data_IF_837781407342
#
_entry.id   IF_837781407342
#
_cell.length_a   1.000
_cell.length_b   1.000
_cell.length_c   1.000
_cell.angle_alpha   90.00
_cell.angle_beta   90.00
_cell.angle_gamma   90.00
#
_symmetry.space_group_name_H-M   'P 1'
#
loop_
_entity.id
_entity.type
_entity.pdbx_description
1 polymer ?
#
# COMPACT_ATOMS: atom_id res chain seq x y z
N UNK A 1 2.70 -34.19 16.41
CA UNK A 1 2.66 -33.41 17.17
C UNK A 1 3.43 -32.33 16.41
N UNK A 2 2.54 -31.41 16.61
CA UNK A 2 2.82 -30.31 15.78
C UNK A 2 3.71 -29.40 17.17
N UNK A 3 4.76 -29.54 16.65
CA UNK A 3 6.34 -28.67 17.73
C UNK A 3 5.87 -26.92 17.31
N UNK A 4 6.58 -26.54 18.95
CA UNK A 4 6.44 -24.63 18.75
C UNK A 4 7.09 -24.25 17.33
N UNK A 5 8.26 -25.26 16.97
CA UNK A 5 9.08 -24.21 16.02
C UNK A 5 7.89 -24.57 14.78
N UNK A 6 7.20 -25.71 14.25
CA UNK A 6 6.39 -25.43 13.09
C UNK A 6 5.25 -24.68 13.19
N UNK A 7 4.83 -24.22 14.25
CA UNK A 7 4.03 -22.94 14.79
C UNK A 7 4.63 -21.56 14.03
N UNK A 8 5.71 -21.51 14.80
CA UNK A 8 6.19 -20.11 14.63
C UNK A 8 7.11 -19.90 12.83
N UNK A 9 7.09 -21.00 11.86
CA UNK A 9 7.38 -20.95 10.42
C UNK A 9 5.96 -20.67 9.87
N UNK A 10 5.25 -21.33 10.19
CA UNK A 10 4.26 -21.04 9.89
C UNK A 10 3.26 -19.60 9.97
N UNK A 11 3.50 -18.68 11.22
CA UNK A 11 3.43 -17.87 11.31
C UNK A 11 4.13 -16.83 10.51
N UNK A 12 5.19 -16.68 10.85
CA UNK A 12 6.51 -16.28 9.45
C UNK A 12 5.94 -16.07 8.06
N UNK A 13 5.87 -17.52 7.49
CA UNK A 13 5.49 -17.24 6.18
C UNK A 13 4.01 -16.54 5.90
N UNK A 14 3.11 -16.18 6.84
CA UNK A 14 1.87 -15.80 6.09
C UNK A 14 2.20 -14.08 6.55
N UNK A 15 3.03 -13.84 7.68
CA UNK A 15 3.14 -12.16 7.86
C UNK A 15 4.40 -11.86 6.84
N UNK A 16 5.12 -12.82 6.46
CA UNK A 16 5.87 -12.18 5.28
C UNK A 16 4.78 -12.06 3.66
N UNK A 17 4.21 -13.16 3.99
CA UNK A 17 3.16 -12.96 2.55
C UNK A 17 2.39 -11.87 2.18
N UNK A 18 1.72 -11.36 3.68
CA UNK A 18 0.57 -10.58 4.38
C UNK A 18 1.63 -8.81 3.63
N UNK A 19 3.13 -8.70 4.12
CA UNK A 19 3.72 -7.66 4.10
C UNK A 19 3.93 -7.69 2.77
N UNK A 20 4.05 -8.39 1.78
CA UNK A 20 3.94 -8.69 0.42
C UNK A 20 2.90 -8.40 -0.91
N UNK A 21 2.16 -8.67 -0.18
CA UNK A 21 0.54 -9.06 -0.78
C UNK A 21 -0.27 -7.40 -0.58
N UNK A 22 0.09 -7.03 0.78
CA UNK A 22 -0.74 -6.07 0.97
C UNK A 22 -0.15 -4.64 1.68
N UNK A 23 0.91 -3.58 0.29
CA UNK A 23 1.45 -2.55 0.42
C UNK A 23 0.26 -1.47 0.84
N UNK A 24 1.14 -0.52 1.34
CA UNK A 24 0.34 0.61 2.00
C UNK A 24 -0.53 1.19 0.78
N UNK A 25 -2.20 1.16 0.94
CA UNK A 25 -3.50 1.85 0.45
C UNK A 25 -2.65 3.61 0.00
N UNK A 26 -2.75 4.02 -1.43
CA UNK A 26 -2.48 5.45 -1.39
C UNK A 26 -3.57 6.29 -0.81
N UNK A 27 -3.27 7.53 0.20
CA UNK A 27 -4.55 8.08 1.11
C UNK A 27 -5.38 8.72 -0.45
N UNK A 28 -6.57 8.86 0.99
CA UNK A 28 -7.62 9.61 -0.58
C UNK A 28 -7.56 10.79 -0.71
N UNK A 29 -6.35 11.57 0.28
CA UNK A 29 -6.31 13.02 -0.15
C UNK A 29 -5.14 13.03 -1.15
N UNK A 30 -4.66 12.03 -2.08
CA UNK A 30 -3.68 11.71 -3.08
C UNK A 30 -4.48 11.22 -4.57
N UNK A 31 -5.92 10.68 -3.86
CA UNK A 31 -6.77 10.15 -5.02
C UNK A 31 -7.50 11.06 -5.31
N UNK A 32 -8.13 12.61 -4.80
CA UNK A 32 -8.87 13.46 -4.94
C UNK A 32 -8.36 14.63 -5.35
N UNK A 33 -8.86 15.25 -5.83
CA UNK A 33 -8.20 17.11 -6.63
C UNK A 33 -8.71 17.71 -5.06
N UNK A 34 -8.31 19.03 -5.39
CA UNK A 34 -8.05 20.13 -4.20
C UNK A 34 -9.62 20.37 -4.12
N UNK A 35 -10.25 20.64 -5.09
CA UNK A 35 -12.19 20.82 -5.04
C UNK A 35 -12.90 19.73 -4.36
N UNK A 36 -12.14 18.46 -4.40
CA UNK A 36 -12.68 17.26 -3.64
C UNK A 36 -12.14 17.58 -2.50
N UNK A 37 -11.35 18.33 -1.77
CA UNK A 37 -10.77 17.66 -0.47
C UNK A 37 -9.70 17.10 -0.19
N UNK A 38 -9.23 17.01 -1.37
CA UNK A 38 -7.71 16.42 -1.30
C UNK A 38 -6.55 17.13 -1.86
N UNK A 39 -4.90 16.39 -1.87
CA UNK A 39 -4.02 17.55 -2.36
C UNK A 39 -3.59 17.52 -3.75
N UNK A 40 -3.99 16.98 -4.68
CA UNK A 40 -3.87 16.95 -6.37
C UNK A 40 -4.57 18.34 -6.87
N UNK A 41 -3.56 18.93 -7.44
CA UNK A 41 -3.99 19.75 -8.16
C UNK A 41 -4.64 19.08 -9.42
N UNK A 42 -4.25 18.32 -10.22
CA UNK A 42 -5.18 17.76 -11.29
C UNK A 42 -4.92 16.06 -10.96
N UNK A 43 -6.01 15.50 -11.28
CA UNK A 43 -6.04 14.04 -11.75
C UNK A 43 -5.18 13.35 -12.29
N UNK A 44 -4.27 14.00 -13.10
CA UNK A 44 -3.41 13.13 -13.35
C UNK A 44 -2.07 13.13 -12.86
N UNK A 45 -1.81 14.27 -11.63
CA UNK A 45 -0.65 14.36 -11.00
C UNK A 45 -0.91 12.68 -9.82
N UNK A 46 -2.03 12.23 -9.73
CA UNK A 46 -1.86 11.10 -8.88
C UNK A 46 -0.60 9.95 -9.11
N UNK A 47 -0.49 10.00 -10.57
CA UNK A 47 1.04 8.86 -10.73
C UNK A 47 2.32 9.64 -9.83
N UNK A 48 2.44 10.67 -9.91
CA UNK A 48 3.13 11.50 -8.93
C UNK A 48 3.21 10.98 -7.47
N UNK A 49 2.24 10.80 -6.87
CA UNK A 49 2.57 9.86 -5.12
C UNK A 49 2.06 9.07 -5.53
N UNK A 50 1.03 8.20 -6.07
CA UNK A 50 1.01 6.82 -6.00
C UNK A 50 1.44 5.94 -7.14
N UNK A 51 1.48 4.92 -6.87
CA UNK A 51 2.18 3.94 -7.98
C UNK A 51 1.32 3.03 -7.91
N UNK A 52 1.32 1.81 -9.12
CA UNK A 52 0.37 0.95 -9.61
C UNK A 52 1.44 -0.63 -9.49
N UNK A 53 1.22 -1.11 -8.25
CA UNK A 53 1.81 -2.32 -8.27
C UNK A 53 0.97 -3.93 -8.13
N UNK A 54 1.33 -4.98 -8.67
CA UNK A 54 0.72 -6.14 -9.16
C UNK A 54 0.21 -6.88 -7.50
N UNK A 55 -0.85 -6.63 -7.53
CA UNK A 55 -1.57 -8.28 -6.81
C UNK A 55 -1.31 -9.44 -7.20
N UNK A 56 -1.44 -10.26 -6.73
CA UNK A 56 -1.77 -11.68 -7.22
C UNK A 56 -3.23 -11.68 -7.60
N UNK A 57 -3.23 -12.08 -8.87
CA UNK A 57 -4.39 -12.48 -9.49
C UNK A 57 -5.13 -11.55 -10.38
N UNK A 58 -3.95 -10.48 -10.34
CA UNK A 58 -4.05 -9.87 -11.85
C UNK A 58 -4.74 -8.34 -11.78
N UNK A 59 -4.70 -7.73 -10.27
CA UNK A 59 -5.22 -6.82 -9.67
C UNK A 59 -4.20 -5.83 -9.06
N UNK A 60 -4.50 -4.68 -9.63
CA UNK A 60 -3.60 -3.35 -9.40
C UNK A 60 -4.15 -2.85 -8.70
N UNK A 61 -3.08 -2.03 -7.33
CA UNK A 61 -3.89 -0.79 -6.27
C UNK A 61 -3.12 -0.12 -6.71
N UNK A 62 -3.59 1.05 -5.92
CA UNK A 62 -2.88 2.23 -6.24
C UNK A 62 -1.81 2.36 -4.94
N UNK A 63 -0.75 2.14 -4.80
CA UNK A 63 0.26 2.42 -3.51
C UNK A 63 0.54 3.60 -3.42
N UNK A 64 1.21 4.30 -2.01
CA UNK A 64 1.81 5.23 -1.81
C UNK A 64 3.32 5.26 -1.97
N UNK A 65 3.59 6.00 -2.75
CA UNK A 65 5.28 6.03 -2.85
C UNK A 65 5.87 6.31 -1.45
N UNK A 66 6.77 5.72 -1.34
CA UNK A 66 8.11 5.79 -0.37
C UNK A 66 7.87 6.96 0.11
N UNK A 67 8.47 8.32 -0.91
CA UNK A 67 8.63 9.81 -1.07
C UNK A 67 8.35 10.11 -0.02
N UNK A 68 6.66 10.14 0.05
CA UNK A 68 5.39 10.38 0.37
C UNK A 68 5.17 9.90 2.09
N UNK A 69 5.02 8.90 1.94
CA UNK A 69 5.17 7.89 3.82
C UNK A 69 5.18 8.96 4.82
N UNK A 70 6.60 9.92 4.76
CA UNK A 70 6.82 10.61 6.01
C UNK A 70 5.93 11.63 6.28
N UNK A 71 5.33 12.56 5.28
CA UNK A 71 4.40 13.58 5.45
C UNK A 71 3.75 13.34 5.29
N UNK A 72 2.78 11.92 5.83
CA UNK A 72 1.38 11.68 6.36
C UNK A 72 1.39 11.05 7.53
N UNK A 73 2.53 11.12 8.32
CA UNK A 73 2.57 10.83 9.87
C UNK A 73 2.42 12.02 10.65
N UNK A 74 1.82 13.13 10.50
CA UNK A 74 1.71 14.76 11.03
C UNK A 74 0.28 15.36 11.77
#
# INVERSE_FOLDING_TARGET
MITTVNLAILGLSIFGWVAITAPDDCPPKYMKTIEKGGELVNSGDISTYCYTSPLPYGKYYWALREEYEEEDEE
#
